data_IF_089308333920
#
_entry.id   IF_089308333920
#
_cell.length_a   1.000
_cell.length_b   1.000
_cell.length_c   1.000
_cell.angle_alpha   90.00
_cell.angle_beta   90.00
_cell.angle_gamma   90.00
#
_symmetry.space_group_name_H-M   'P 1'
#
loop_
_entity.id
_entity.type
_entity.pdbx_description
1 polymer ?
#
# COMPACT_ATOMS: atom_id res chain seq x y z
N UNK A 1 -18.19 16.68 23.85
CA UNK A 1 -17.30 16.79 23.18
C UNK A 1 -16.06 15.75 23.34
N UNK A 2 -15.85 14.52 23.02
CA UNK A 2 -15.28 13.73 23.94
C UNK A 2 -13.48 13.64 22.65
N UNK A 3 -12.48 13.93 22.60
CA UNK A 3 -11.70 14.04 22.71
C UNK A 3 -11.50 12.44 22.37
N UNK A 4 -11.47 11.61 21.38
CA UNK A 4 -10.42 10.32 20.97
C UNK A 4 -9.45 10.98 21.31
N UNK A 5 -8.10 10.99 22.13
CA UNK A 5 -6.59 10.67 22.17
C UNK A 5 -6.18 9.69 21.12
N UNK A 6 -5.62 10.25 20.34
CA UNK A 6 -4.65 9.17 19.31
C UNK A 6 -3.90 8.63 20.06
N UNK A 7 -3.59 7.70 20.46
CA UNK A 7 -2.74 6.33 20.88
C UNK A 7 -2.01 6.42 19.57
N UNK A 8 -0.55 6.48 19.93
CA UNK A 8 0.60 6.87 18.38
C UNK A 8 0.63 5.02 18.18
N UNK A 9 -0.28 4.64 17.43
CA UNK A 9 -0.70 3.11 17.03
C UNK A 9 1.12 2.90 15.87
N UNK A 10 1.68 3.32 16.68
CA UNK A 10 3.66 2.74 16.51
C UNK A 10 3.59 1.11 16.37
N UNK A 11 3.42 0.52 15.21
CA UNK A 11 3.51 -1.02 14.83
C UNK A 11 4.59 -1.31 14.98
N UNK A 12 5.33 -2.00 16.20
CA UNK A 12 6.49 -2.64 16.66
C UNK A 12 7.12 -3.35 15.40
N UNK A 13 8.42 -2.61 15.09
CA UNK A 13 9.20 -3.16 13.88
C UNK A 13 9.50 -4.38 13.57
N UNK A 14 9.41 -5.22 13.46
CA UNK A 14 10.39 -6.69 13.53
C UNK A 14 11.52 -6.72 13.67
N UNK A 15 12.46 -7.89 14.71
CA UNK A 15 13.55 -8.09 14.28
C UNK A 15 14.73 -8.64 12.95
N UNK A 16 15.45 -8.25 13.38
CA UNK A 16 16.63 -8.14 12.23
C UNK A 16 16.75 -9.47 11.25
N UNK A 17 16.23 -10.83 12.02
CA UNK A 17 16.22 -12.14 11.16
C UNK A 17 14.39 -12.27 11.26
N UNK A 18 13.67 -11.77 11.28
CA UNK A 18 12.29 -12.04 11.06
C UNK A 18 12.40 -10.98 9.75
N UNK A 19 13.01 -9.76 9.60
CA UNK A 19 13.35 -9.19 8.37
C UNK A 19 13.76 -9.90 7.52
N UNK A 20 14.68 -10.73 7.85
CA UNK A 20 15.91 -11.47 6.14
C UNK A 20 14.75 -12.37 6.26
N UNK A 21 13.76 -13.38 6.62
CA UNK A 21 12.93 -14.34 6.30
C UNK A 21 11.95 -13.63 5.53
N UNK A 22 11.56 -12.55 6.21
CA UNK A 22 10.26 -11.85 5.18
C UNK A 22 11.05 -11.32 3.82
N UNK A 23 12.08 -10.89 3.81
CA UNK A 23 12.75 -10.89 2.39
C UNK A 23 12.68 -11.70 1.54
N UNK A 24 13.33 -12.67 2.40
CA UNK A 24 13.36 -13.87 1.50
C UNK A 24 12.31 -14.44 0.69
N UNK A 25 10.87 -13.95 1.46
CA UNK A 25 9.76 -14.61 0.88
C UNK A 25 9.12 -13.90 0.39
N UNK A 26 9.87 -12.61 -0.02
CA UNK A 26 8.92 -11.56 -1.23
C UNK A 26 9.99 -12.12 -2.43
N UNK A 27 11.21 -12.56 -2.29
CA UNK A 27 11.96 -13.21 -3.55
C UNK A 27 11.39 -13.79 -4.29
N UNK A 28 10.62 -14.73 -3.53
CA UNK A 28 9.76 -16.05 -4.06
C UNK A 28 8.68 -15.83 -4.89
N UNK A 29 9.05 -15.50 -6.37
CA UNK A 29 8.10 -15.09 -7.72
C UNK A 29 7.09 -15.84 -7.78
N UNK A 30 7.13 -17.83 -7.58
CA UNK A 30 6.09 -17.91 -7.43
C UNK A 30 5.49 -18.03 -6.56
N UNK A 31 5.05 -17.23 -5.28
CA UNK A 31 4.02 -16.81 -4.57
C UNK A 31 2.91 -16.60 -5.35
N UNK A 32 3.39 -15.51 -5.90
CA UNK A 32 2.46 -14.09 -6.26
C UNK A 32 2.35 -14.90 -7.63
N UNK A 33 2.79 -16.26 -8.67
CA UNK A 33 1.96 -16.08 -9.78
C UNK A 33 0.89 -17.11 -9.88
N UNK A 34 0.51 -17.78 -8.53
CA UNK A 34 -0.57 -18.20 -8.19
C UNK A 34 -1.73 -17.72 -8.05
N UNK A 35 -1.48 -16.58 -7.41
CA UNK A 35 -2.49 -15.71 -7.45
C UNK A 35 -2.81 -14.52 -8.71
N UNK A 36 -2.32 -15.12 -9.97
CA UNK A 36 -2.25 -14.53 -11.44
C UNK A 36 -1.41 -13.47 -11.43
N UNK A 37 -0.70 -12.66 -10.63
CA UNK A 37 0.19 -11.89 -10.87
C UNK A 37 1.66 -12.32 -11.47
N UNK A 38 1.07 -12.85 -12.75
CA UNK A 38 2.34 -13.43 -13.37
C UNK A 38 3.78 -12.13 -13.37
N UNK A 39 4.81 -12.48 -13.46
CA UNK A 39 6.02 -12.02 -13.35
C UNK A 39 5.67 -11.58 -14.98
N UNK A 40 6.19 -10.19 -15.50
CA UNK A 40 6.83 -10.01 -16.40
C UNK A 40 7.91 -8.79 -16.58
N UNK A 41 8.88 -9.34 -16.99
CA UNK A 41 10.23 -8.70 -17.25
C UNK A 41 10.06 -7.49 -17.80
N UNK A 42 9.27 -6.65 -18.38
CA UNK A 42 9.41 -5.41 -18.81
C UNK A 42 9.28 -4.39 -17.39
N UNK A 43 9.21 -4.26 -16.60
CA UNK A 43 8.71 -3.40 -15.24
C UNK A 43 10.10 -3.50 -13.77
N UNK A 44 10.61 -5.25 -14.10
CA UNK A 44 11.23 -5.34 -13.19
C UNK A 44 12.23 -6.12 -13.16
N UNK A 45 13.77 -6.21 -12.81
CA UNK A 45 15.00 -6.76 -12.84
C UNK A 45 14.82 -8.26 -11.53
N UNK A 46 14.48 -8.05 -10.53
CA UNK A 46 14.03 -9.12 -9.63
C UNK A 46 12.86 -9.03 -8.73
N UNK A 47 12.43 -10.01 -8.25
CA UNK A 47 11.17 -10.37 -7.51
C UNK A 47 11.06 -9.39 -6.67
N UNK A 48 12.07 -8.89 -6.28
CA UNK A 48 12.05 -7.79 -4.98
C UNK A 48 11.43 -6.64 -5.89
N UNK A 49 12.10 -6.10 -6.68
CA UNK A 49 11.55 -4.92 -7.53
C UNK A 49 10.08 -4.86 -7.82
N UNK A 50 9.80 -6.12 -8.52
CA UNK A 50 8.03 -6.54 -8.76
C UNK A 50 7.25 -6.22 -7.97
N UNK A 51 7.40 -6.87 -7.06
CA UNK A 51 7.36 -6.66 -5.37
C UNK A 51 6.91 -5.31 -5.03
N UNK A 52 7.88 -4.32 -4.89
CA UNK A 52 7.90 -3.17 -4.91
C UNK A 52 7.43 -2.01 -5.90
N UNK A 53 7.07 -2.41 -6.80
CA UNK A 53 6.40 -1.16 -7.93
C UNK A 53 5.44 -2.10 -8.40
N UNK A 54 4.70 -3.17 -8.32
CA UNK A 54 3.28 -3.70 -8.53
C UNK A 54 2.38 -4.05 -7.56
N UNK A 55 3.11 -4.96 -6.55
CA UNK A 55 2.19 -5.85 -5.86
C UNK A 55 2.15 -5.53 -4.25
N UNK A 56 3.24 -4.33 -3.82
CA UNK A 56 3.44 -3.87 -2.16
C UNK A 56 2.32 -2.73 -1.99
N UNK A 57 1.57 -2.25 -3.55
CA UNK A 57 0.82 -1.05 -3.38
C UNK A 57 -0.11 -1.90 -4.35
N UNK A 58 -1.67 -1.64 -3.85
CA UNK A 58 -2.43 -2.57 -4.57
C UNK A 58 -3.02 -1.15 -5.45
N UNK A 59 -2.92 -1.94 -7.24
CA UNK A 59 -3.53 -1.21 -8.08
C UNK A 59 -4.96 -0.78 -7.79
N UNK A 60 -5.98 -0.30 -8.75
CA UNK A 60 -6.88 -0.47 -8.65
C UNK A 60 -7.88 0.99 -7.93
N UNK A 61 -9.15 0.34 -7.48
CA UNK A 61 -10.14 1.06 -7.08
C UNK A 61 -10.25 0.40 -5.91
N UNK A 62 -10.31 1.46 -4.69
CA UNK A 62 -10.34 0.88 -2.93
C UNK A 62 -11.15 1.92 -2.31
N UNK A 63 -12.05 1.22 -1.35
CA UNK A 63 -12.54 1.78 -0.26
C UNK A 63 -12.33 1.62 0.76
N UNK A 64 -12.21 2.54 1.80
CA UNK A 64 -11.86 2.83 3.09
C UNK A 64 -10.65 3.67 2.73
N UNK A 65 -9.81 3.20 3.88
CA UNK A 65 -8.76 3.52 4.12
C UNK A 65 -7.59 5.06 4.66
N UNK A 66 -6.58 4.95 3.51
CA UNK A 66 -5.64 6.13 3.73
C UNK A 66 -5.46 6.54 2.16
N UNK A 67 -5.74 7.96 2.07
CA UNK A 67 -5.55 8.22 0.48
C UNK A 67 -4.48 8.13 0.08
N UNK A 68 -3.41 8.21 0.92
CA UNK A 68 -1.86 7.60 0.45
C UNK A 68 -0.99 6.90 1.06
N UNK A 69 -0.78 5.81 0.24
CA UNK A 69 -0.13 4.64 0.64
C UNK A 69 1.38 4.56 0.40
N UNK A 70 2.08 5.13 -0.34
CA UNK A 70 3.21 4.97 -1.16
C UNK A 70 4.43 5.09 -0.53
N UNK A 71 4.26 6.53 0.30
CA UNK A 71 5.55 7.40 0.27
C UNK A 71 5.30 8.42 1.65
N UNK A 72 4.14 8.67 2.38
CA UNK A 72 4.25 9.35 3.63
C UNK A 72 3.33 8.55 4.47
N UNK A 73 3.61 8.93 5.79
CA UNK A 73 2.44 8.21 6.80
C UNK A 73 1.48 8.84 6.31
N UNK A 74 0.32 8.18 7.36
CA UNK A 74 -1.04 8.94 7.24
C UNK A 74 -1.16 9.70 7.77
N UNK A 75 -1.19 10.98 7.35
CA UNK A 75 -1.57 12.35 7.02
C UNK A 75 -3.40 12.47 7.66
N UNK A 76 -3.41 13.22 9.02
CA UNK A 76 -4.80 13.13 8.62
C UNK A 76 -5.40 14.85 7.98
N UNK A 77 -6.55 14.44 7.17
CA UNK A 77 -7.56 15.66 6.21
C UNK A 77 -8.67 16.12 6.93
N UNK A 78 -8.34 17.75 7.66
CA UNK A 78 -9.47 17.62 7.93
C UNK A 78 -10.14 18.55 6.45
N UNK A 79 -11.44 18.81 6.55
CA UNK A 79 -12.78 19.51 5.93
C UNK A 79 -11.94 20.88 5.73
N UNK A 80 -11.71 21.37 4.51
CA UNK A 80 -11.49 23.24 4.66
C UNK A 80 -12.29 24.09 4.60
N UNK A 81 -14.31 23.57 4.79
CA UNK A 81 -15.50 24.69 5.19
C UNK A 81 -15.43 24.14 6.95
N UNK A 82 -15.14 22.46 7.33
CA UNK A 82 -16.09 22.57 8.58
C UNK A 82 -14.74 21.55 9.34
N UNK A 83 -13.81 21.31 8.86
CA UNK A 83 -12.41 20.80 9.72
C UNK A 83 -13.07 19.86 10.15
N UNK A 84 -13.70 19.10 9.96
CA UNK A 84 -14.35 17.65 10.17
C UNK A 84 -13.10 16.72 9.37
N UNK A 85 -12.71 16.03 10.35
CA UNK A 85 -11.68 14.47 9.42
C UNK A 85 -12.38 13.91 8.50
N UNK A 86 -11.81 14.11 7.25
CA UNK A 86 -12.31 13.41 5.86
C UNK A 86 -11.59 12.62 5.94
N UNK A 87 -12.62 11.24 5.50
CA UNK A 87 -12.50 9.69 5.62
C UNK A 87 -12.63 9.42 4.37
N UNK A 88 -11.21 8.54 3.79
CA UNK A 88 -11.81 8.50 2.09
C UNK A 88 -12.50 7.55 2.23
N UNK A 89 -13.98 7.48 1.03
CA UNK A 89 -14.56 6.62 0.42
C UNK A 89 -14.26 5.20 -0.61
N UNK A 90 -13.56 6.09 -1.25
CA UNK A 90 -12.98 5.82 -2.55
C UNK A 90 -11.87 5.99 -3.26
N UNK A 91 -10.65 5.38 -3.58
CA UNK A 91 -9.41 5.78 -3.99
C UNK A 91 -9.55 5.60 -5.11
N UNK A 92 -9.11 6.17 -6.49
CA UNK A 92 -9.07 5.45 -7.78
C UNK A 92 -7.96 5.64 -8.25
N UNK A 93 -6.42 4.55 -8.84
CA UNK A 93 -5.45 5.07 -9.12
C UNK A 93 -5.33 6.02 -10.17
N UNK A 94 -4.85 6.56 -10.81
CA UNK A 94 -4.79 7.69 -11.69
C UNK A 94 -4.31 6.87 -13.04
N UNK A 95 -4.08 5.70 -13.21
CA UNK A 95 -4.02 5.21 -14.70
C UNK A 95 -5.55 3.86 -14.92
N UNK A 96 -6.40 3.84 -13.95
CA UNK A 96 -7.25 2.71 -13.62
C UNK A 96 -8.00 3.03 -14.68
N UNK A 97 -8.05 4.16 -15.32
CA UNK A 97 -9.43 4.50 -16.12
C UNK A 97 -8.78 4.70 -17.66
N UNK A 98 -7.15 4.26 -17.86
CA UNK A 98 -6.91 3.73 -19.09
C UNK A 98 -7.00 1.95 -20.22
N UNK A 99 -7.62 1.91 -20.67
CA UNK A 99 -7.92 0.71 -20.96
C UNK A 99 -6.35 -0.12 -21.45
N UNK A 100 -5.29 0.61 -21.69
CA UNK A 100 -4.36 0.03 -21.84
C UNK A 100 -2.96 -0.36 -20.80
N UNK A 101 -4.10 -0.29 -19.03
CA UNK A 101 -3.25 -0.59 -18.16
C UNK A 101 -3.41 -1.84 -17.53
#
# INVERSE_FOLDING_TARGET
MLARTGADHRVPQPHGAEQGALQDQLGDASRWETAGAAWDSGCAVTPQEFYFSDLCHAPGWKTGGWTRWGLTDPVPRPCPECVTEAIPLLTIASAEWDPRN
#
